data_IF_819487882145
#
_entry.id   IF_819487882145
#
_cell.length_a   1.000
_cell.length_b   1.000
_cell.length_c   1.000
_cell.angle_alpha   90.00
_cell.angle_beta   90.00
_cell.angle_gamma   90.00
#
_symmetry.space_group_name_H-M   'P 1'
#
loop_
_entity.id
_entity.type
_entity.pdbx_description
1 polymer ?
#
# COMPACT_ATOMS: atom_id res chain seq x y z
N UNK A 1 -4.14 25.50 -31.47
CA UNK A 1 -4.06 23.78 -31.66
C UNK A 1 -4.15 23.20 -30.96
N UNK A 2 -5.31 22.69 -29.83
CA UNK A 2 -5.24 21.81 -28.98
C UNK A 2 -4.87 20.37 -29.35
N UNK A 3 -3.50 20.05 -28.93
CA UNK A 3 -2.85 18.89 -28.82
C UNK A 3 -3.83 17.69 -28.11
N UNK A 4 -4.09 16.55 -29.03
CA UNK A 4 -5.05 15.55 -28.58
C UNK A 4 -4.16 14.90 -27.48
N UNK A 5 -5.03 14.83 -26.13
CA UNK A 5 -4.54 14.02 -24.89
C UNK A 5 -4.29 12.44 -25.14
N UNK A 6 -2.64 12.26 -24.91
CA UNK A 6 -2.46 10.89 -25.63
C UNK A 6 -3.23 9.98 -24.15
N UNK A 7 -3.88 8.69 -25.47
CA UNK A 7 -5.25 8.01 -24.71
C UNK A 7 -4.15 6.92 -23.11
N UNK A 8 -3.10 7.25 -23.08
CA UNK A 8 -1.94 6.42 -22.06
C UNK A 8 -2.14 7.30 -20.84
N UNK A 9 -2.36 8.89 -21.05
CA UNK A 9 -1.68 9.24 -19.97
C UNK A 9 -2.71 9.51 -19.03
N UNK A 10 -2.95 8.21 -17.62
CA UNK A 10 -3.64 8.33 -16.50
C UNK A 10 -3.43 9.80 -15.78
N UNK A 11 -4.24 10.73 -15.95
CA UNK A 11 -4.32 12.27 -15.40
C UNK A 11 -4.57 12.08 -14.12
N UNK A 12 -5.60 11.46 -13.91
CA UNK A 12 -6.04 11.43 -12.49
C UNK A 12 -4.34 10.57 -11.41
N UNK A 13 -3.92 9.55 -12.22
CA UNK A 13 -3.21 9.18 -11.58
C UNK A 13 -1.81 10.02 -11.27
N UNK A 14 -1.35 10.51 -12.25
CA UNK A 14 -0.66 11.87 -12.57
C UNK A 14 -0.77 12.77 -11.19
N UNK A 15 -2.32 13.41 -10.95
CA UNK A 15 -2.39 13.86 -9.58
C UNK A 15 -2.08 13.74 -8.68
N UNK A 16 -2.42 12.66 -8.43
CA UNK A 16 -2.63 11.94 -6.89
C UNK A 16 -1.35 11.65 -6.56
N UNK A 17 0.07 11.22 -7.47
CA UNK A 17 1.27 11.48 -7.39
C UNK A 17 1.24 13.13 -6.51
N UNK A 18 1.38 14.05 -7.19
CA UNK A 18 1.47 15.55 -6.52
C UNK A 18 0.89 15.23 -4.90
N UNK A 19 -0.41 14.54 -5.11
CA UNK A 19 -1.03 14.81 -3.71
C UNK A 19 -0.21 14.22 -2.76
N UNK A 20 0.45 12.74 -3.09
CA UNK A 20 1.35 12.28 -2.03
C UNK A 20 2.60 12.82 -1.93
N UNK A 21 3.09 13.52 -2.90
CA UNK A 21 4.20 14.32 -2.94
C UNK A 21 4.08 15.22 -1.76
N UNK A 22 2.99 15.93 -1.78
CA UNK A 22 3.11 17.05 -0.96
C UNK A 22 2.57 16.78 0.84
N UNK A 23 2.20 15.75 0.95
CA UNK A 23 1.61 14.66 1.81
C UNK A 23 3.10 14.46 2.64
N UNK A 24 4.10 13.80 1.82
CA UNK A 24 5.49 13.44 1.83
C UNK A 24 6.20 14.56 2.39
N UNK A 25 6.12 15.69 1.70
CA UNK A 25 6.94 16.85 2.13
C UNK A 25 5.96 17.69 3.23
N UNK A 26 4.94 17.55 3.75
CA UNK A 26 4.73 17.94 5.05
C UNK A 26 4.81 16.92 6.29
N UNK A 27 5.12 15.70 5.95
CA UNK A 27 5.64 14.80 7.46
C UNK A 27 7.61 15.18 7.33
N UNK A 28 8.19 15.54 6.42
CA UNK A 28 9.56 15.34 6.01
C UNK A 28 9.69 16.86 6.70
N UNK A 29 8.95 17.54 6.41
CA UNK A 29 9.04 19.49 6.71
C UNK A 29 8.92 19.44 8.45
N UNK A 30 8.30 18.39 9.34
CA UNK A 30 7.89 18.42 10.25
C UNK A 30 9.06 18.43 11.56
N UNK A 31 8.82 19.39 12.03
CA UNK A 31 9.88 18.99 13.85
C UNK A 31 9.39 18.39 15.08
N UNK A 32 8.43 18.67 14.66
CA UNK A 32 7.29 17.95 15.94
C UNK A 32 7.35 16.32 15.31
N UNK A 33 7.37 15.21 16.27
CA UNK A 33 7.10 13.75 15.65
C UNK A 33 5.39 13.53 15.71
N UNK A 34 4.46 14.59 16.28
CA UNK A 34 3.11 14.57 16.38
C UNK A 34 2.34 15.84 15.74
N UNK A 35 1.29 14.80 14.70
CA UNK A 35 0.46 15.61 13.61
C UNK A 35 -1.10 15.29 14.52
N UNK A 36 -1.61 16.22 14.14
CA UNK A 36 -3.12 15.93 14.83
C UNK A 36 -4.04 15.47 13.29
N UNK A 37 -4.84 14.64 14.01
CA UNK A 37 -6.08 14.11 12.58
C UNK A 37 -6.34 15.63 11.76
N UNK A 38 -7.08 16.66 12.78
CA UNK A 38 -7.58 17.47 12.42
C UNK A 38 -6.00 18.10 11.44
N UNK A 39 -5.24 18.18 11.69
CA UNK A 39 -3.77 18.96 10.60
C UNK A 39 -3.84 18.22 9.78
N UNK A 40 -3.63 16.83 9.98
CA UNK A 40 -3.65 16.07 8.36
C UNK A 40 -4.99 16.01 7.51
N UNK A 41 -5.94 15.95 8.05
CA UNK A 41 -6.93 16.20 7.11
C UNK A 41 -7.30 17.54 6.49
N UNK A 42 -6.68 18.52 6.88
CA UNK A 42 -7.36 19.91 6.96
C UNK A 42 -6.28 20.16 5.34
N UNK A 43 -4.76 19.77 5.24
CA UNK A 43 -3.98 19.89 4.53
C UNK A 43 -3.88 18.98 3.68
N UNK A 44 -4.59 17.60 3.49
CA UNK A 44 -5.14 16.47 3.17
C UNK A 44 -6.26 17.19 1.55
N UNK A 45 -7.16 17.73 2.41
CA UNK A 45 -8.34 18.34 1.48
C UNK A 45 -7.97 19.28 0.75
N UNK A 46 -6.79 20.35 1.54
CA UNK A 46 -6.72 21.75 0.53
C UNK A 46 -5.82 21.04 -0.48
N UNK A 47 -5.33 20.43 -0.04
CA UNK A 47 -4.11 19.75 -1.68
C UNK A 47 -5.03 18.87 -2.64
N UNK A 48 -5.59 17.83 -2.44
CA UNK A 48 -6.43 17.10 -2.82
C UNK A 48 -7.16 18.07 -3.68
N UNK A 49 -8.01 19.28 -3.55
CA UNK A 49 -8.99 20.53 -3.82
C UNK A 49 -7.94 21.08 -4.88
N UNK A 50 -7.00 21.34 -4.60
CA UNK A 50 -5.64 22.36 -5.61
C UNK A 50 -5.26 21.10 -6.75
N UNK A 51 -5.13 19.79 -6.29
CA UNK A 51 -4.77 18.97 -7.52
C UNK A 51 -6.42 18.07 -8.40
N UNK A 52 -7.60 18.93 -7.76
CA UNK A 52 -8.69 18.79 -8.55
C UNK A 52 -9.12 17.27 -8.05
N UNK A 53 -9.29 16.90 -7.02
CA UNK A 53 -9.84 15.60 -6.80
C UNK A 53 -9.57 14.58 -7.57
N UNK A 54 -8.22 14.21 -7.74
CA UNK A 54 -7.59 12.73 -8.15
C UNK A 54 -8.16 11.54 -7.71
N UNK A 55 -8.72 11.60 -6.60
CA UNK A 55 -9.02 10.16 -6.12
C UNK A 55 -10.85 10.20 -6.19
N UNK A 56 -11.13 8.64 -6.35
CA UNK A 56 -12.38 8.34 -6.44
C UNK A 56 -12.81 8.24 -5.64
N UNK A 57 -14.34 8.87 -5.51
CA UNK A 57 -15.00 8.85 -4.19
C UNK A 57 -16.11 8.31 -4.20
N UNK A 58 -16.80 7.36 -3.53
CA UNK A 58 -18.10 6.75 -3.90
C UNK A 58 -17.83 5.23 -4.52
N UNK A 59 -16.47 4.76 -5.01
CA UNK A 59 -16.97 3.59 -6.24
C UNK A 59 -17.03 2.39 -5.60
N UNK A 60 -17.39 1.64 -6.41
CA UNK A 60 -17.56 -0.03 -6.53
C UNK A 60 -16.75 -0.62 -6.56
N UNK A 61 -16.06 -1.70 -5.58
CA UNK A 61 -15.39 -2.87 -5.81
C UNK A 61 -15.42 -3.65 -6.90
N UNK A 62 -14.33 -3.46 -8.00
CA UNK A 62 -14.73 -4.20 -9.07
C UNK A 62 -13.56 -5.81 -9.01
N UNK A 63 -12.52 -6.16 -9.53
CA UNK A 63 -11.74 -6.68 -9.05
C UNK A 63 -11.84 -7.59 -7.58
N UNK A 64 -12.13 -6.64 -6.98
CA UNK A 64 -12.42 -6.84 -5.51
C UNK A 64 -13.90 -6.53 -5.12
N UNK A 65 -14.41 -6.71 -5.64
CA UNK A 65 -15.59 -7.42 -5.32
C UNK A 65 -16.06 -8.86 -4.78
N UNK A 66 -16.68 -8.69 -3.38
CA UNK A 66 -16.82 -10.12 -2.90
C UNK A 66 -18.40 -10.26 -3.39
N UNK A 67 -19.07 -11.83 -3.02
CA UNK A 67 -20.28 -12.46 -3.22
C UNK A 67 -21.05 -11.61 -2.62
N UNK A 68 -20.82 -10.73 -1.52
CA UNK A 68 -21.55 -9.75 -0.57
C UNK A 68 -20.87 -9.40 0.19
N UNK A 69 -21.36 -7.73 0.64
CA UNK A 69 -20.48 -6.83 1.29
C UNK A 69 -19.67 -6.99 2.31
N UNK A 70 -19.51 -8.26 3.32
CA UNK A 70 -19.18 -8.65 4.17
C UNK A 70 -17.84 -9.52 3.79
N UNK A 71 -17.74 -9.78 2.46
CA UNK A 71 -16.44 -10.63 2.26
C UNK A 71 -15.35 -9.33 0.81
N UNK A 72 -14.40 -9.68 1.13
CA UNK A 72 -13.07 -9.12 -0.10
C UNK A 72 -13.31 -7.78 0.46
N UNK A 73 -13.16 -6.74 -0.95
CA UNK A 73 -13.72 -5.41 -0.48
C UNK A 73 -12.07 -4.61 -0.36
N UNK A 74 -12.08 -3.82 0.72
CA UNK A 74 -10.95 -3.12 0.98
C UNK A 74 -10.02 -3.92 1.63
N UNK A 75 -9.73 -5.20 2.11
CA UNK A 75 -9.08 -6.20 2.56
C UNK A 75 -8.19 -7.01 0.99
N UNK A 76 -9.18 -6.97 0.20
CA UNK A 76 -8.76 -7.38 -1.42
C UNK A 76 -7.42 -6.21 -1.74
N UNK A 77 -8.46 -4.97 -1.71
CA UNK A 77 -7.51 -3.81 -2.40
C UNK A 77 -6.31 -3.41 -1.58
N UNK A 78 -6.04 -3.81 -0.16
CA UNK A 78 -4.85 -3.56 0.58
C UNK A 78 -3.96 -4.29 0.21
N UNK A 79 -4.15 -5.62 0.26
CA UNK A 79 -3.31 -6.76 -0.63
C UNK A 79 -2.60 -6.65 -2.05
N UNK A 80 -3.84 -6.09 -3.05
CA UNK A 80 -3.16 -5.81 -4.26
C UNK A 80 -2.28 -4.41 -4.56
N UNK A 81 -2.74 -3.66 -3.13
CA UNK A 81 -1.66 -2.38 -3.11
C UNK A 81 -0.42 -2.56 -2.57
N UNK A 82 -0.13 -3.27 -1.74
CA UNK A 82 0.71 -3.94 -1.06
C UNK A 82 1.75 -4.84 -1.93
N UNK A 83 1.43 -5.74 -2.53
CA UNK A 83 2.20 -6.19 -3.91
C UNK A 83 2.33 -5.55 -4.99
N UNK A 84 1.40 -4.43 -5.63
CA UNK A 84 2.03 -3.28 -6.47
C UNK A 84 3.05 -2.44 -6.10
N UNK A 85 3.24 -1.98 -4.92
CA UNK A 85 3.97 -1.24 -4.45
C UNK A 85 5.58 -2.09 -4.03
N UNK A 86 5.12 -3.32 -3.75
CA UNK A 86 6.53 -4.40 -3.76
C UNK A 86 7.14 -4.62 -5.24
N UNK A 87 6.42 -4.47 -6.34
CA UNK A 87 6.59 -4.74 -7.74
C UNK A 87 7.12 -3.35 -8.56
N UNK A 88 6.58 -2.45 -7.97
CA UNK A 88 6.47 -1.14 -8.18
C UNK A 88 8.41 -0.39 -8.02
N UNK A 89 8.83 -0.77 -7.33
CA UNK A 89 10.21 -1.11 -6.17
C UNK A 89 10.92 -1.79 -7.38
N UNK A 90 11.06 -2.65 -7.52
CA UNK A 90 11.52 -3.87 -8.81
C UNK A 90 12.08 -3.08 -10.27
N UNK A 91 10.44 -2.66 -11.04
CA UNK A 91 10.55 -1.97 -11.82
C UNK A 91 11.03 -0.69 -12.20
N UNK A 92 10.91 0.26 -10.94
CA UNK A 92 11.79 1.57 -11.11
C UNK A 92 13.27 1.42 -10.53
N UNK A 93 13.97 0.49 -9.97
CA UNK A 93 15.23 0.21 -10.02
C UNK A 93 15.89 -0.29 -11.24
N UNK A 94 15.00 -1.51 -11.60
CA UNK A 94 15.56 -1.35 -13.28
C UNK A 94 15.58 -0.85 -14.16
N UNK A 95 14.97 0.41 -14.35
CA UNK A 95 15.17 1.37 -15.01
C UNK A 95 15.96 2.39 -14.67
N UNK A 96 16.45 2.24 -12.92
CA UNK A 96 17.56 3.71 -12.78
C UNK A 96 18.82 2.86 -12.33
N UNK A 97 20.05 3.02 -12.76
CA UNK A 97 20.99 2.60 -12.40
C UNK A 97 21.80 2.98 -10.65
N UNK A 98 20.89 3.16 -9.89
CA UNK A 98 21.45 4.01 -8.85
C UNK A 98 21.62 2.54 -8.04
N UNK A 99 21.99 3.44 -6.47
CA UNK A 99 22.44 2.04 -5.27
C UNK A 99 21.02 1.56 -5.34
N UNK A 100 20.48 0.11 -5.00
CA UNK A 100 19.81 -0.95 -5.41
C UNK A 100 19.44 -0.67 -3.45
N UNK A 101 17.54 -0.16 -3.78
CA UNK A 101 17.16 0.49 -2.08
C UNK A 101 17.15 -0.80 -1.24
N UNK A 102 17.42 -0.82 -0.10
CA UNK A 102 16.93 -1.59 0.67
C UNK A 102 15.80 -2.34 0.66
N UNK A 103 15.77 -3.99 0.69
CA UNK A 103 14.61 -4.92 0.26
C UNK A 103 13.54 -5.04 1.30
N UNK A 104 13.80 -4.78 2.73
CA UNK A 104 12.87 -4.80 3.67
C UNK A 104 12.40 -3.83 4.16
N UNK A 105 12.84 -2.28 3.51
CA UNK A 105 12.09 -0.95 3.33
C UNK A 105 10.82 -0.89 3.47
N UNK A 106 10.05 -1.44 2.24
CA UNK A 106 8.87 -1.47 1.74
C UNK A 106 8.08 -2.11 2.68
N UNK A 107 8.37 -3.72 2.73
CA UNK A 107 8.14 -4.61 4.05
C UNK A 107 7.60 -4.22 5.28
N UNK A 108 8.91 -3.25 5.99
CA UNK A 108 8.91 -2.66 7.05
C UNK A 108 7.67 -1.37 7.17
N UNK A 109 7.39 -0.68 6.02
CA UNK A 109 6.62 0.09 5.98
C UNK A 109 5.09 -0.26 5.66
N UNK A 110 4.81 -1.75 4.98
CA UNK A 110 3.74 -2.23 5.36
C UNK A 110 3.63 -2.84 6.74
N UNK A 111 4.12 -3.49 7.30
CA UNK A 111 4.36 -3.97 8.81
C UNK A 111 3.62 -2.81 9.67
N UNK A 112 4.57 -1.68 9.51
CA UNK A 112 4.02 -0.64 10.14
C UNK A 112 2.61 0.16 10.04
N UNK A 113 2.17 0.11 9.10
CA UNK A 113 0.62 0.10 8.74
C UNK A 113 -0.20 -0.37 8.87
N UNK A 114 0.19 -2.06 8.35
CA UNK A 114 -0.88 -2.65 9.07
C UNK A 114 -0.82 -2.46 10.84
N UNK A 115 0.22 -2.75 11.35
CA UNK A 115 0.34 -2.26 12.95
C UNK A 115 -0.80 -1.31 13.51
N UNK A 116 -0.62 -0.27 12.89
CA UNK A 116 -0.90 1.24 13.00
C UNK A 116 -2.46 1.60 12.54
N UNK A 117 -2.84 0.91 11.70
CA UNK A 117 -3.84 1.94 11.20
C UNK A 117 -5.07 0.56 10.22
N UNK A 118 -4.40 -0.84 10.55
CA UNK A 118 -5.34 -1.69 9.76
C UNK A 118 -6.67 -2.30 10.61
N UNK A 119 -7.72 -1.66 10.39
CA UNK A 119 -9.16 -1.23 11.32
C UNK A 119 -9.22 -3.30 11.78
N UNK A 120 -8.90 -4.17 11.27
CA UNK A 120 -9.33 -5.48 12.16
C UNK A 120 -7.87 -5.71 12.73
N UNK A 121 -8.49 -6.00 13.74
CA UNK A 121 -7.55 -6.19 15.33
C UNK A 121 -7.25 -7.76 14.96
N UNK A 122 -8.12 -8.43 14.75
CA UNK A 122 -7.70 -9.93 15.03
C UNK A 122 -6.82 -10.33 13.84
N UNK A 123 -7.09 -9.31 12.66
CA UNK A 123 -6.37 -9.42 11.49
C UNK A 123 -4.70 -9.51 11.66
N UNK A 124 -4.61 -8.40 12.54
CA UNK A 124 -3.67 -7.86 13.02
C UNK A 124 -2.45 -8.49 13.62
N UNK A 125 -3.61 -8.84 14.85
CA UNK A 125 -2.51 -10.05 15.55
C UNK A 125 -1.82 -11.12 14.57
N UNK A 126 -2.75 -11.64 13.62
CA UNK A 126 -2.13 -12.56 12.94
C UNK A 126 -0.90 -12.62 12.28
N UNK A 127 -1.55 -11.21 11.56
CA UNK A 127 0.08 -10.61 10.65
C UNK A 127 1.29 -10.36 11.37
N UNK A 128 0.96 -9.72 12.68
CA UNK A 128 2.45 -9.48 13.23
C UNK A 128 2.71 -10.80 14.12
N UNK A 129 2.35 -11.69 14.08
CA UNK A 129 2.62 -13.17 14.48
C UNK A 129 3.61 -13.92 13.87
N UNK A 130 3.11 -13.79 11.81
CA UNK A 130 3.48 -14.44 11.39
C UNK A 130 4.67 -13.39 11.37
N UNK A 131 4.85 -11.76 10.88
CA UNK A 131 5.93 -11.64 10.24
C UNK A 131 7.17 -11.44 11.06
N UNK A 132 7.07 -11.42 12.81
CA UNK A 132 7.83 -11.07 13.88
C UNK A 132 8.06 -12.50 14.03
N UNK A 133 7.42 -13.89 14.36
CA UNK A 133 7.53 -15.14 15.08
C UNK A 133 7.81 -16.49 13.90
N UNK A 134 6.40 -16.31 13.37
CA UNK A 134 6.48 -18.07 12.52
C UNK A 134 6.73 -17.73 11.06
N UNK A 135 7.06 -16.58 10.48
CA UNK A 135 7.49 -16.47 8.89
C UNK A 135 8.30 -15.16 9.21
N UNK A 136 9.47 -14.58 9.81
CA UNK A 136 9.99 -13.75 10.43
C UNK A 136 10.69 -12.66 9.40
N UNK A 137 9.99 -11.48 9.18
CA UNK A 137 11.03 -10.71 7.85
C UNK A 137 12.20 -10.07 8.54
N UNK A 138 13.52 -10.57 7.88
CA UNK A 138 15.05 -10.61 8.05
C UNK A 138 15.70 -10.37 7.19
N UNK A 139 16.82 -9.99 7.01
CA UNK A 139 17.96 -9.88 6.33
C UNK A 139 17.87 -11.01 5.87
N UNK A 140 18.11 -12.09 6.11
CA UNK A 140 18.22 -13.82 5.93
C UNK A 140 17.48 -14.40 4.59
N UNK A 141 16.17 -13.91 4.67
CA UNK A 141 14.66 -14.51 4.36
C UNK A 141 14.86 -12.92 3.17
N UNK A 142 14.76 -12.12 3.14
CA UNK A 142 14.63 -10.70 2.29
C UNK A 142 15.92 -10.18 1.81
N UNK A 143 16.92 -10.67 1.07
CA UNK A 143 18.23 -9.91 0.45
C UNK A 143 18.40 -8.78 -0.14
N UNK A 144 17.36 -9.91 -1.45
CA UNK A 144 17.67 -9.33 -2.99
C UNK A 144 16.41 -8.56 -3.17
N UNK A 145 15.94 -7.73 -3.89
CA UNK A 145 14.47 -7.13 -4.58
C UNK A 145 13.49 -8.29 -4.79
N UNK A 146 13.61 -8.98 -5.57
CA UNK A 146 13.43 -10.43 -6.06
C UNK A 146 12.26 -11.08 -4.07
N UNK A 147 13.58 -11.39 -3.63
CA UNK A 147 13.07 -12.14 -2.19
C UNK A 147 12.07 -11.30 -1.11
N UNK A 148 11.93 -9.58 -2.10
CA UNK A 148 11.21 -8.85 -0.74
C UNK A 148 9.64 -9.43 -1.81
N UNK A 149 9.47 -9.13 -3.07
CA UNK A 149 8.38 -9.60 -3.73
C UNK A 149 7.68 -11.09 -3.36
N UNK A 150 8.75 -12.36 -3.15
CA UNK A 150 8.52 -13.27 -3.00
C UNK A 150 8.02 -13.16 -1.38
N UNK A 151 8.76 -12.90 -0.06
CA UNK A 151 8.26 -12.74 0.74
C UNK A 151 7.09 -12.17 0.98
N UNK A 152 6.40 -11.12 0.28
CA UNK A 152 5.10 -10.87 0.72
C UNK A 152 4.11 -11.58 0.22
N UNK A 153 4.57 -12.54 -1.33
CA UNK A 153 3.09 -13.42 -2.15
C UNK A 153 3.17 -14.76 -1.22
N UNK A 154 4.81 -15.29 -0.46
CA UNK A 154 4.31 -16.75 0.96
C UNK A 154 3.83 -16.12 1.98
N UNK A 155 3.51 -14.95 2.41
CA UNK A 155 3.29 -14.26 3.65
C UNK A 155 1.47 -14.48 3.42
N UNK A 156 1.22 -13.70 2.06
CA UNK A 156 -0.08 -14.00 1.99
C UNK A 156 -0.42 -15.25 1.36
N UNK A 157 -0.20 -16.31 1.09
CA UNK A 157 -0.59 -17.52 1.00
C UNK A 157 -0.58 -18.27 2.28
N UNK A 158 0.61 -17.79 3.16
CA UNK A 158 0.20 -18.54 4.72
C UNK A 158 -1.29 -18.13 5.15
N UNK A 159 -1.53 -17.05 4.93
CA UNK A 159 -2.70 -15.86 5.33
C UNK A 159 -4.18 -17.18 4.56
N UNK A 160 -3.80 -17.31 3.09
CA UNK A 160 -5.07 -18.10 2.33
C UNK A 160 -5.09 -19.37 3.04
N UNK A 161 -3.98 -20.12 3.27
CA UNK A 161 -3.97 -21.25 3.67
C UNK A 161 -4.59 -21.70 4.74
N UNK A 162 -4.34 -20.40 5.87
CA UNK A 162 -4.99 -20.28 7.53
C UNK A 162 -6.99 -19.90 7.25
N UNK A 163 -7.41 -19.14 6.06
CA UNK A 163 -8.54 -18.51 5.91
C UNK A 163 -9.47 -19.74 5.31
N UNK A 164 -8.82 -20.76 4.48
CA UNK A 164 -9.33 -21.57 3.48
C UNK A 164 -10.16 -22.88 4.67
N UNK A 165 -11.66 -22.46 4.06
CA UNK A 165 -12.82 -23.22 4.95
C UNK A 165 -13.23 -22.68 5.62
N UNK A 166 -12.76 -21.78 5.92
CA UNK A 166 -13.49 -20.61 6.95
C UNK A 166 -14.86 -19.90 6.02
N UNK A 167 -15.80 -19.47 7.83
CA UNK A 167 -17.27 -18.52 7.40
C UNK A 167 -16.74 -17.33 6.73
N UNK A 168 -15.27 -16.56 6.69
CA UNK A 168 -14.71 -15.57 6.23
C UNK A 168 -14.18 -15.89 4.86
N UNK A 169 -14.08 -17.10 4.15
CA UNK A 169 -13.49 -17.08 3.12
C UNK A 169 -14.68 -16.57 1.86
N UNK A 170 -13.51 -16.03 0.58
CA UNK A 170 -14.65 -15.07 -0.39
C UNK A 170 -14.20 -15.38 -1.53
#
# INVERSE_FOLDING_TARGET
>A
MVGKDDPNILHNSRRAKWVIGDLQHLLEGKTSAVISVEEWRNHFERVEGFFGYPFVQNETWQHCAGSSSEFRGYTCGLWTTFHALTANVIITHSKNTGIAPNPLGPLKAIQGWVTSFFGCEHCRQHFMKMTTQTFPMSEQRVFRLTDMLMYLWRAHNIVNARLHGTNTEA
#
